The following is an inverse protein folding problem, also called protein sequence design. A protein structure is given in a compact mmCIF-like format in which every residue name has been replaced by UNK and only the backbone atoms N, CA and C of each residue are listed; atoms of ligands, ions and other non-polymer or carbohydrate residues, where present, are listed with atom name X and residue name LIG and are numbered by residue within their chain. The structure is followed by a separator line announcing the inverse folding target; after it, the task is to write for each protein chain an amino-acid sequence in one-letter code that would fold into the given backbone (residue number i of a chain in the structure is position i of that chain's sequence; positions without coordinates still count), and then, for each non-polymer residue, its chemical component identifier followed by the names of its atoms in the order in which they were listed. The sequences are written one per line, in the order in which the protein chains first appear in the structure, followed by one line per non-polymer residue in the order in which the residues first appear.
data_IF_578676618099
#
_entry.id   IF_578676618099
#
_cell.length_a   1.000
_cell.length_b   1.000
_cell.length_c   1.000
_cell.angle_alpha   90.00
_cell.angle_beta   90.00
_cell.angle_gamma   90.00
#
_symmetry.space_group_name_H-M   'P 1'
#
loop_
_entity.id
_entity.type
_entity.pdbx_description
1 polymer ?
#
# COMPACT_ATOMS: atom_id res chain seq x y z
N UNK A 1 -15.18 -8.75 17.59
CA UNK A 1 -14.90 -8.50 16.34
C UNK A 1 -13.69 -7.79 15.52
N UNK A 2 -13.29 -7.91 14.44
CA UNK A 2 -11.93 -7.32 14.01
C UNK A 2 -11.99 -6.19 13.50
N UNK A 3 -10.63 -5.20 13.81
CA UNK A 3 -10.66 -3.87 13.80
C UNK A 3 -10.63 -3.90 11.88
N UNK A 4 -11.55 -2.88 11.21
CA UNK A 4 -11.44 -2.82 10.29
C UNK A 4 -10.81 -1.44 9.56
N UNK A 5 -9.78 -1.43 8.61
CA UNK A 5 -9.16 0.05 8.20
C UNK A 5 -9.94 0.23 6.75
N UNK A 6 -9.49 1.42 6.07
CA UNK A 6 -9.79 1.61 4.86
C UNK A 6 -8.91 2.57 4.66
N UNK A 7 -8.40 2.67 3.14
CA UNK A 7 -7.44 3.62 2.74
C UNK A 7 -7.50 3.89 1.19
N UNK A 8 -7.84 5.45 0.74
CA UNK A 8 -7.73 6.07 -0.19
C UNK A 8 -6.93 5.38 -1.07
N UNK A 9 -7.31 5.07 -2.46
CA UNK A 9 -6.46 4.56 -4.02
C UNK A 9 -5.29 5.12 -4.27
N UNK A 10 -5.00 6.75 -3.81
CA UNK A 10 -4.33 7.33 -3.65
C UNK A 10 -2.96 7.32 -2.67
N UNK A 11 -3.10 7.11 -1.31
CA UNK A 11 -3.05 6.51 -0.61
C UNK A 11 -1.78 5.22 -0.55
N UNK A 12 -2.66 4.54 -1.34
CA UNK A 12 -2.06 2.88 -1.41
C UNK A 12 -1.03 3.05 -2.81
N UNK A 13 -1.19 3.84 -3.38
CA UNK A 13 -0.43 4.43 -4.58
C UNK A 13 0.71 5.04 -3.88
N UNK A 14 0.92 5.75 -3.29
CA UNK A 14 1.95 6.62 -2.54
C UNK A 14 2.74 5.64 -1.57
N UNK A 15 1.84 4.75 -0.51
CA UNK A 15 2.73 3.71 0.03
C UNK A 15 3.29 3.05 -0.88
N UNK A 16 3.23 2.60 -1.68
CA UNK A 16 3.70 1.94 -2.69
C UNK A 16 4.93 1.86 -3.43
N UNK A 17 4.59 3.09 -4.39
CA UNK A 17 5.45 3.50 -5.42
C UNK A 17 5.72 5.06 -5.42
N UNK A 18 5.68 6.02 -4.04
CA UNK A 18 6.15 6.78 -3.79
C UNK A 18 5.31 7.97 -4.12
N UNK A 19 4.33 8.03 -5.47
CA UNK A 19 3.43 8.63 -6.01
C UNK A 19 1.96 8.26 -6.03
N UNK A 20 1.10 9.41 -5.82
CA UNK A 20 -0.59 8.73 -5.95
C UNK A 20 -1.15 8.77 -7.57
N UNK A 21 -0.12 8.85 -8.43
CA UNK A 21 -0.43 8.95 -9.41
C UNK A 21 -0.25 7.83 -10.96
N UNK A 22 0.13 6.86 -9.86
CA UNK A 22 1.07 5.39 -10.45
C UNK A 22 -0.08 4.54 -10.96
N UNK A 23 0.39 4.35 -12.17
CA UNK A 23 -0.43 2.95 -12.56
C UNK A 23 -0.70 1.89 -12.33
N UNK A 24 -1.38 0.93 -12.89
CA UNK A 24 -1.77 -0.72 -12.20
C UNK A 24 -0.39 -1.02 -12.17
N UNK A 25 0.21 -1.10 -13.57
CA UNK A 25 1.59 -2.00 -13.86
C UNK A 25 2.50 -1.52 -12.64
N UNK A 26 2.41 -0.23 -12.50
CA UNK A 26 3.86 0.77 -11.87
C UNK A 26 3.39 -0.19 -10.23
N UNK A 27 2.22 -0.25 -9.57
CA UNK A 27 2.10 -1.03 -8.15
C UNK A 27 1.83 -2.52 -8.38
N UNK A 28 1.32 -3.03 -9.23
CA UNK A 28 2.43 -4.40 -9.44
C UNK A 28 3.90 -4.87 -9.48
N UNK A 29 4.50 -4.14 -10.44
CA UNK A 29 5.91 -4.06 -10.24
C UNK A 29 6.50 -3.68 -9.36
N UNK A 30 6.20 -2.61 -8.10
CA UNK A 30 6.69 -2.35 -6.98
C UNK A 30 6.28 -3.71 -6.16
N UNK A 31 4.95 -3.67 -5.85
CA UNK A 31 4.63 -5.39 -4.73
C UNK A 31 5.71 -5.98 -4.94
N UNK A 32 5.79 -6.45 -6.32
CA UNK A 32 6.61 -7.30 -6.66
C UNK A 32 8.54 -7.19 -6.00
N UNK A 33 8.49 -6.27 -6.71
CA UNK A 33 10.29 -5.77 -6.09
C UNK A 33 10.14 -5.59 -4.01
N UNK A 34 9.19 -4.85 -3.99
CA UNK A 34 9.23 -4.55 -2.04
C UNK A 34 8.73 -5.91 -1.40
N UNK A 35 8.52 -7.10 -1.93
CA UNK A 35 8.16 -8.17 -1.39
C UNK A 35 9.08 -9.19 -2.01
N UNK A 36 10.04 -9.08 -2.64
CA UNK A 36 11.18 -9.95 -3.10
C UNK A 36 10.51 -10.79 -3.98
N UNK A 37 9.01 -10.86 -4.92
CA UNK A 37 8.82 -12.01 -5.66
C UNK A 37 8.93 -12.42 -6.99
N UNK A 38 9.15 -13.65 -7.39
CA UNK A 38 9.90 -14.29 -8.15
C UNK A 38 8.95 -13.71 -9.38
N UNK A 39 7.69 -14.11 -8.88
CA UNK A 39 6.63 -13.61 -10.01
C UNK A 39 5.80 -12.42 -10.34
N UNK A 40 5.59 -11.90 -11.43
CA UNK A 40 4.65 -10.62 -11.06
C UNK A 40 3.10 -11.19 -10.58
N UNK A 41 2.65 -10.58 -9.57
CA UNK A 41 1.03 -11.19 -9.01
C UNK A 41 0.09 -10.84 -10.08
N UNK A 42 -1.14 -11.57 -9.95
CA UNK A 42 -2.12 -10.81 -10.80
C UNK A 42 -2.29 -9.45 -10.26
N UNK A 43 -3.42 -8.62 -10.56
CA UNK A 43 -3.62 -7.61 -10.57
C UNK A 43 -4.53 -7.14 -9.35
N UNK A 44 -5.30 -8.33 -8.92
CA UNK A 44 -6.27 -8.09 -7.63
C UNK A 44 -4.95 -8.52 -6.53
N UNK A 45 -4.16 -9.79 -6.60
CA UNK A 45 -3.16 -10.07 -5.69
C UNK A 45 -2.18 -9.09 -5.45
N UNK A 46 -1.88 -8.78 -6.21
CA UNK A 46 -1.29 -6.78 -6.66
C UNK A 46 -2.21 -6.39 -5.55
N UNK A 47 -3.21 -5.54 -5.61
CA UNK A 47 -4.01 -4.64 -5.19
C UNK A 47 -4.31 -5.15 -3.36
N UNK A 48 -4.65 -6.25 -3.24
CA UNK A 48 -4.33 -6.59 -1.93
C UNK A 48 -3.05 -6.61 -0.97
N UNK A 49 -2.27 -7.17 -2.00
CA UNK A 49 -0.74 -6.80 -0.90
C UNK A 49 -0.70 -5.55 -0.93
N UNK A 50 -0.81 -4.76 -2.00
CA UNK A 50 -0.54 -3.34 -1.88
C UNK A 50 -1.75 -2.30 -0.60
N UNK A 51 -2.27 -2.96 -0.32
CA UNK A 51 -3.52 -2.94 0.71
C UNK A 51 -2.94 -2.85 2.02
N UNK A 52 -2.69 -4.21 2.43
CA UNK A 52 -1.87 -4.96 3.38
C UNK A 52 -0.68 -4.13 3.85
N UNK A 53 0.52 -3.48 3.24
CA UNK A 53 1.45 -2.95 3.07
C UNK A 53 1.25 -1.37 2.86
N UNK A 54 0.14 -0.91 2.68
CA UNK A 54 -0.12 0.22 2.96
C UNK A 54 -0.93 0.67 4.48
N UNK A 55 -1.39 -0.95 4.93
CA UNK A 55 -1.92 -0.91 6.19
C UNK A 55 -0.32 -0.68 7.38
N UNK A 56 0.54 -1.68 6.79
CA UNK A 56 1.97 -1.99 7.68
C UNK A 56 2.30 -0.90 7.82
N UNK A 57 2.73 0.07 6.75
CA UNK A 57 3.57 1.63 6.87
C UNK A 57 2.26 2.73 7.39
N UNK A 58 0.85 2.76 7.39
CA UNK A 58 0.39 3.44 8.23
C UNK A 58 0.22 3.41 9.79
N UNK A 59 0.52 2.09 10.09
CA UNK A 59 0.65 2.02 11.86
C UNK A 59 1.90 1.97 12.18
N UNK A 60 3.07 1.72 10.93
CA UNK A 60 4.26 2.07 11.33
C UNK A 60 4.61 3.57 11.94
N UNK A 61 3.61 4.62 10.89
CA UNK A 61 3.71 5.49 10.86
C UNK A 61 3.10 6.17 12.31
N UNK A 62 2.35 5.81 12.72
CA UNK A 62 1.52 5.72 13.96
C UNK A 62 2.41 5.57 15.01
N UNK A 63 3.10 4.59 15.11
CA UNK A 63 4.13 4.25 15.99
C UNK A 63 5.07 4.90 15.89
N UNK A 64 5.41 5.02 15.20
CA UNK A 64 6.84 5.92 15.51
C UNK A 64 6.49 7.66 15.46
N UNK A 65 5.15 7.61 15.96
CA UNK A 65 4.98 9.27 16.25
C UNK A 65 4.51 10.40 15.35
N UNK A 66 5.24 9.95 13.59
CA UNK A 66 4.52 10.66 12.93
C UNK A 66 3.65 10.48 12.29
N UNK A 67 2.65 12.00 12.70
CA UNK A 67 1.36 11.83 12.49
C UNK A 67 0.93 11.44 11.64
N UNK A 68 0.27 10.63 10.80
CA UNK A 68 -0.88 9.97 9.77
C UNK A 68 -1.78 11.08 9.21
N UNK A 69 -1.17 11.67 7.94
CA UNK A 69 -1.75 12.89 7.84
C UNK A 69 -3.70 11.99 7.70
N UNK A 70 -4.30 13.00 7.88
CA UNK A 70 -5.84 12.52 8.66
C UNK A 70 -6.78 12.02 7.66
N UNK A 71 -7.30 10.94 8.03
CA UNK A 71 -8.01 10.01 7.00
C UNK A 71 -9.36 10.47 6.66
N UNK A 72 -9.65 11.48 5.43
CA UNK A 72 -10.99 11.75 4.76
C UNK A 72 -10.74 10.79 3.47
#
# INVERSE_FOLDING_TARGET
GLPIFEYAPTRIKQATVGRGGAGKNQVAFMVRALLGLTETPDADAADALAIGLTHLRSQEGARRGIAAEKQI
#
